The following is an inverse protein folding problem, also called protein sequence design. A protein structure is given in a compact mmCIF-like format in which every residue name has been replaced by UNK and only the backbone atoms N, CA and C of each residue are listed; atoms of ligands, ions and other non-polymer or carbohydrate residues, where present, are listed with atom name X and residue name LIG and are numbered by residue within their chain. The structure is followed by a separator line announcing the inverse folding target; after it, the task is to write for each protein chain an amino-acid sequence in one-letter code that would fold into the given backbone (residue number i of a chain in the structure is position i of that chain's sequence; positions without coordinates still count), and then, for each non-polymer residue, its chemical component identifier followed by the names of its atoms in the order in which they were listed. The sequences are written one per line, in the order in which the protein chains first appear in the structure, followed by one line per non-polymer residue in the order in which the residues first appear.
data_IF_183875842656
#
_entry.id   IF_183875842656
#
_cell.length_a   1.000
_cell.length_b   1.000
_cell.length_c   1.000
_cell.angle_alpha   90.00
_cell.angle_beta   90.00
_cell.angle_gamma   90.00
#
_symmetry.space_group_name_H-M   'P 1'
#
loop_
_entity.id
_entity.type
_entity.pdbx_description
1 polymer ?
#
# COMPACT_ATOMS: atom_id res chain seq x y z
N UNK A 1 -29.95 0.77 -4.39
CA UNK A 1 -29.49 -0.76 -4.69
C UNK A 1 -27.84 -0.55 -4.11
N UNK A 2 -27.66 -1.90 -3.71
CA UNK A 2 -26.39 -2.51 -2.84
C UNK A 2 -25.04 -2.28 -3.62
N UNK A 3 -24.43 -1.90 -3.29
CA UNK A 3 -22.95 -1.54 -4.41
C UNK A 3 -22.62 -2.82 -4.98
N UNK A 4 -21.78 -2.61 -5.78
CA UNK A 4 -21.06 -4.31 -6.15
C UNK A 4 -19.82 -4.39 -4.90
N UNK A 5 -19.40 -3.59 -4.14
CA UNK A 5 -18.52 -3.27 -2.99
C UNK A 5 -19.22 -4.49 -1.70
N UNK A 6 -20.69 -3.80 -1.49
CA UNK A 6 -21.01 -4.48 -0.57
C UNK A 6 -20.85 -6.19 -0.23
N UNK A 7 -21.16 -6.35 -2.03
CA UNK A 7 -21.58 -7.71 -2.19
C UNK A 7 -19.88 -8.59 -2.12
N UNK A 8 -18.98 -7.82 -2.79
CA UNK A 8 -17.82 -8.32 -2.49
C UNK A 8 -17.26 -8.57 -1.26
N UNK A 9 -17.61 -7.48 -0.34
CA UNK A 9 -16.98 -7.41 0.95
C UNK A 9 -18.22 -8.76 1.88
N UNK A 10 -19.14 -8.89 1.25
CA UNK A 10 -20.28 -10.17 1.87
C UNK A 10 -19.54 -11.25 0.99
N UNK A 11 -18.89 -11.29 -0.22
CA UNK A 11 -18.29 -12.69 -0.51
C UNK A 11 -17.07 -12.96 0.21
N UNK A 12 -16.35 -11.95 0.58
CA UNK A 12 -14.90 -12.38 1.46
C UNK A 12 -15.18 -12.90 3.03
N UNK A 13 -15.97 -12.20 3.15
CA UNK A 13 -16.43 -12.82 4.78
C UNK A 13 -17.08 -14.52 5.00
N UNK A 14 -17.62 -14.63 3.62
CA UNK A 14 -18.08 -16.12 3.51
C UNK A 14 -16.91 -17.19 2.48
N UNK A 15 -16.21 -17.00 2.44
CA UNK A 15 -14.59 -17.67 1.79
C UNK A 15 -14.37 -18.10 2.67
N UNK A 16 -14.04 -18.34 3.96
CA UNK A 16 -13.25 -19.27 4.92
C UNK A 16 -14.27 -20.75 5.15
N UNK A 17 -15.18 -20.51 4.20
CA UNK A 17 -16.13 -21.79 4.44
C UNK A 17 -16.35 -22.74 2.90
N UNK A 18 -16.14 -22.23 1.44
CA UNK A 18 -16.74 -23.14 0.94
C UNK A 18 -14.99 -23.79 -0.13
N UNK A 19 -14.41 -24.41 0.54
CA UNK A 19 -13.42 -25.38 -0.84
C UNK A 19 -14.34 -26.95 -0.87
N UNK A 20 -15.38 -26.76 -2.17
CA UNK A 20 -15.96 -27.64 -2.88
C UNK A 20 -16.52 -27.87 -4.16
N UNK A 21 -16.64 -28.42 -5.30
CA UNK A 21 -16.95 -27.97 -6.22
C UNK A 21 -17.07 -26.86 -7.19
N UNK A 22 -16.53 -27.03 -8.71
CA UNK A 22 -16.33 -28.11 -10.38
C UNK A 22 -17.58 -27.20 -10.66
N UNK A 23 -16.78 -27.06 -11.99
CA UNK A 23 -17.06 -26.72 -13.28
C UNK A 23 -18.40 -26.88 -14.02
N UNK A 24 -19.13 -25.84 -15.19
CA UNK A 24 -19.34 -26.60 -16.53
C UNK A 24 -20.31 -25.19 -17.06
N UNK A 25 -19.59 -24.86 -18.16
CA UNK A 25 -19.81 -24.51 -19.39
C UNK A 25 -21.03 -23.54 -19.73
N UNK A 26 -21.32 -23.12 -20.55
CA UNK A 26 -20.88 -22.42 -21.56
C UNK A 26 -21.28 -21.80 -22.83
N UNK A 27 -21.06 -20.09 -23.81
CA UNK A 27 -21.26 -19.85 -24.96
C UNK A 27 -22.33 -18.61 -25.35
N UNK A 28 -21.98 -17.43 -25.55
CA UNK A 28 -22.13 -16.93 -26.76
C UNK A 28 -23.27 -16.02 -27.24
N UNK A 29 -22.93 -15.17 -27.69
CA UNK A 29 -23.53 -14.54 -28.81
C UNK A 29 -22.97 -12.64 -29.04
N UNK A 30 -23.09 -12.30 -30.24
CA UNK A 30 -22.58 -11.31 -30.77
C UNK A 30 -23.55 -10.04 -31.97
N UNK A 31 -23.59 -9.03 -31.96
CA UNK A 31 -22.91 -7.54 -32.29
C UNK A 31 -23.58 -6.26 -32.87
N UNK A 32 -23.49 -5.16 -32.45
CA UNK A 32 -23.66 -4.14 -33.17
C UNK A 32 -23.13 -2.71 -32.53
N UNK A 33 -22.20 -1.93 -33.26
CA UNK A 33 -21.74 -0.88 -33.61
C UNK A 33 -21.50 0.71 -32.35
N UNK A 34 -20.81 1.11 -32.44
CA UNK A 34 -20.41 2.43 -32.92
C UNK A 34 -19.87 3.90 -31.70
N UNK A 35 -19.09 3.16 -31.05
CA UNK A 35 -18.25 4.46 -30.75
C UNK A 35 -16.63 4.54 -30.70
N UNK A 36 -15.99 5.44 -30.32
CA UNK A 36 -14.22 5.40 -29.85
C UNK A 36 -14.35 4.23 -29.08
N UNK A 37 -14.20 2.56 -29.48
CA UNK A 37 -13.81 2.13 -27.86
C UNK A 37 -12.14 2.12 -27.97
N UNK A 38 -12.21 1.92 -26.93
CA UNK A 38 -10.96 2.07 -26.04
C UNK A 38 -11.43 0.65 -26.27
N UNK A 39 -10.11 0.01 -26.69
CA UNK A 39 -10.44 -1.53 -27.15
C UNK A 39 -10.62 -2.26 -25.55
N UNK A 40 -12.03 -2.17 -25.26
CA UNK A 40 -12.15 -3.60 -24.06
C UNK A 40 -11.51 -4.44 -24.27
N UNK A 41 -10.63 -4.96 -23.61
CA UNK A 41 -10.15 -6.63 -22.75
C UNK A 41 -11.44 -7.47 -23.11
N UNK A 42 -11.38 -8.54 -24.54
CA UNK A 42 -12.27 -9.35 -24.42
C UNK A 42 -12.09 -10.27 -22.80
N UNK A 43 -13.48 -9.86 -22.33
CA UNK A 43 -13.61 -9.96 -20.37
C UNK A 43 -13.52 -11.57 -20.63
N UNK A 44 -14.05 -12.55 -21.52
CA UNK A 44 -13.68 -13.80 -21.52
C UNK A 44 -12.09 -14.29 -21.35
N UNK A 45 -11.10 -13.62 -21.75
CA UNK A 45 -9.39 -13.68 -21.54
C UNK A 45 -9.37 -12.95 -20.29
N UNK A 46 -9.87 -12.70 -19.54
CA UNK A 46 -9.14 -11.94 -18.74
C UNK A 46 -9.13 -12.75 -17.02
N UNK A 47 -8.36 -13.08 -16.37
CA UNK A 47 -8.38 -13.43 -15.12
C UNK A 47 -9.21 -12.90 -14.01
N UNK A 48 -9.55 -13.72 -12.88
CA UNK A 48 -10.59 -12.99 -12.10
C UNK A 48 -10.29 -11.70 -12.00
N UNK A 49 -8.76 -11.72 -11.32
CA UNK A 49 -7.79 -10.75 -10.79
C UNK A 49 -8.10 -9.03 -11.77
N UNK A 50 -8.24 -9.61 -13.07
CA UNK A 50 -8.29 -8.36 -13.99
C UNK A 50 -9.77 -8.25 -14.03
N UNK A 51 -10.44 -8.92 -13.49
CA UNK A 51 -12.16 -8.72 -13.82
C UNK A 51 -12.27 -7.76 -12.70
N UNK A 52 -12.17 -8.44 -11.77
CA UNK A 52 -12.09 -7.66 -10.15
C UNK A 52 -11.33 -5.89 -10.91
N UNK A 53 -10.15 -6.04 -11.18
CA UNK A 53 -9.59 -4.44 -11.51
C UNK A 53 -10.75 -3.93 -12.23
N UNK A 54 -11.09 -4.40 -13.61
CA UNK A 54 -11.97 -3.31 -14.50
C UNK A 54 -13.43 -3.06 -13.94
N UNK A 55 -13.92 -4.08 -13.03
CA UNK A 55 -15.10 -3.73 -12.32
C UNK A 55 -14.87 -2.14 -11.30
N UNK A 56 -13.60 -2.39 -11.00
CA UNK A 56 -13.34 -1.24 -10.04
C UNK A 56 -12.94 0.23 -10.63
N UNK A 57 -12.79 0.33 -11.95
CA UNK A 57 -12.77 0.99 -12.91
C UNK A 57 -13.59 1.44 -12.96
N UNK A 58 -14.67 0.58 -14.02
CA UNK A 58 -15.78 0.98 -14.36
C UNK A 58 -17.02 1.63 -13.45
N UNK A 59 -16.76 1.16 -11.77
CA UNK A 59 -17.17 2.08 -11.10
C UNK A 59 -16.84 3.29 -10.35
N UNK A 60 -15.87 3.64 -11.07
CA UNK A 60 -15.20 5.23 -10.79
C UNK A 60 -14.45 4.96 -9.33
N UNK A 61 -13.66 3.89 -8.61
CA UNK A 61 -13.13 3.70 -7.98
C UNK A 61 -11.45 4.01 -8.41
N UNK A 62 -10.68 4.45 -7.82
CA UNK A 62 -9.82 4.64 -7.86
C UNK A 62 -8.49 3.55 -7.40
N UNK A 63 -7.96 3.00 -8.32
CA UNK A 63 -7.21 2.06 -8.31
C UNK A 63 -5.66 2.04 -8.78
N UNK A 64 -4.91 1.27 -7.97
CA UNK A 64 -3.98 1.75 -7.61
C UNK A 64 -3.17 0.36 -7.75
N UNK A 65 -2.00 0.41 -8.78
CA UNK A 65 -0.95 -0.97 -8.86
C UNK A 65 -1.13 -1.54 -10.34
N UNK A 66 -1.17 -2.96 -10.43
CA UNK A 66 -0.87 -3.81 -11.53
C UNK A 66 -2.28 -4.34 -11.66
N UNK A 67 -2.91 -4.65 -12.86
CA UNK A 67 -4.14 -6.11 -12.97
C UNK A 67 -3.65 -6.94 -12.71
N UNK A 68 -2.70 -7.29 -13.25
CA UNK A 68 -1.86 -9.12 -13.12
C UNK A 68 -1.02 -9.56 -11.84
N UNK A 69 -1.24 -8.85 -11.10
CA UNK A 69 -0.55 -9.32 -9.96
C UNK A 69 -0.82 -8.74 -8.52
N UNK A 70 -0.90 -7.74 -8.29
CA UNK A 70 -1.58 -6.78 -7.01
C UNK A 70 -1.81 -5.34 -7.14
N UNK A 71 -3.07 -4.72 -6.63
CA UNK A 71 -3.60 -3.40 -7.03
C UNK A 71 -4.32 -3.70 -5.25
N UNK A 72 -4.45 -2.04 -5.12
CA UNK A 72 -5.00 -1.44 -4.30
C UNK A 72 -6.04 -0.77 -4.80
N UNK A 73 -7.20 -0.42 -3.79
CA UNK A 73 -8.30 0.38 -3.65
C UNK A 73 -8.67 1.18 -2.67
N UNK A 74 -9.22 2.07 -2.00
CA UNK A 74 -9.33 3.58 -1.08
C UNK A 74 -10.60 3.65 -0.72
N UNK A 75 -11.41 2.82 0.08
CA UNK A 75 -12.34 3.54 0.25
C UNK A 75 -12.71 4.55 0.98
N UNK A 76 -12.93 5.32 0.41
CA UNK A 76 -12.78 6.67 0.93
C UNK A 76 -13.81 7.20 2.22
N UNK A 77 -15.41 6.18 2.14
CA UNK A 77 -16.17 6.54 3.14
C UNK A 77 -15.67 5.39 4.11
N UNK A 78 -15.26 4.17 4.42
CA UNK A 78 -14.80 3.89 5.08
C UNK A 78 -13.43 3.66 6.25
N UNK A 79 -12.94 4.73 4.65
CA UNK A 79 -11.12 4.48 4.88
C UNK A 79 -10.32 3.89 5.22
N UNK A 80 -10.77 2.88 4.32
CA UNK A 80 -9.91 0.85 4.33
C UNK A 80 -9.73 1.21 2.89
N UNK A 81 -8.13 0.79 3.25
CA UNK A 81 -7.43 0.45 1.75
C UNK A 81 -7.49 -1.10 1.46
N UNK A 82 -8.32 -1.51 0.46
CA UNK A 82 -8.28 -2.95 0.35
C UNK A 82 -7.13 -3.31 -0.73
N UNK A 83 -6.35 -4.74 -0.33
CA UNK A 83 -5.12 -5.18 -1.53
C UNK A 83 -5.73 -6.02 -1.91
N UNK A 84 -5.98 -6.32 -3.46
CA UNK A 84 -5.86 -7.63 -4.13
C UNK A 84 -4.74 -7.79 -4.92
N UNK A 85 -4.51 -9.32 -4.00
CA UNK A 85 -3.08 -9.90 -4.32
C UNK A 85 -3.08 -11.00 -5.40
N UNK A 86 -3.14 -11.21 -6.24
CA UNK A 86 -2.78 -12.76 -7.25
C UNK A 86 -1.92 -13.87 -5.89
N UNK A 87 -1.25 -13.32 -5.32
CA UNK A 87 -0.55 -14.22 -4.04
C UNK A 87 -0.23 -12.99 -2.59
N UNK A 88 -0.28 -13.97 -1.47
CA UNK A 88 -0.36 -12.95 -0.09
C UNK A 88 1.07 -12.60 -0.11
N UNK A 89 2.02 -13.37 -0.27
CA UNK A 89 3.42 -12.83 -0.31
C UNK A 89 3.85 -11.37 -1.05
N UNK A 90 2.91 -11.08 -1.82
CA UNK A 90 3.06 -9.86 -2.71
C UNK A 90 2.72 -8.47 -2.22
N UNK A 91 2.04 -8.83 -0.74
CA UNK A 91 1.68 -7.18 0.15
C UNK A 91 2.40 -7.97 0.97
N UNK A 92 2.80 -6.25 1.52
CA UNK A 92 3.75 -6.28 3.39
C UNK A 92 2.93 -5.25 3.62
N UNK A 93 2.19 -5.62 5.20
CA UNK A 93 1.38 -4.58 5.88
C UNK A 93 2.30 -4.19 6.64
N UNK A 94 3.03 -2.91 6.67
CA UNK A 94 4.13 -2.71 7.79
C UNK A 94 3.15 -1.77 8.90
N UNK A 95 3.39 -2.30 10.09
CA UNK A 95 1.94 -1.21 10.80
C UNK A 95 3.35 0.08 11.38
N UNK A 96 2.47 1.25 11.55
CA UNK A 96 3.23 2.25 11.30
C UNK A 96 4.18 2.50 12.80
N UNK A 97 3.60 1.81 14.05
CA UNK A 97 3.93 2.02 15.37
C UNK A 97 4.95 0.67 15.85
N UNK A 98 5.51 -0.30 14.79
CA UNK A 98 6.57 -1.33 14.70
C UNK A 98 7.46 -1.67 14.31
N UNK A 99 8.19 -1.76 13.21
CA UNK A 99 9.19 -2.10 12.65
C UNK A 99 9.83 -0.77 11.93
N UNK A 100 9.02 0.26 11.47
CA UNK A 100 8.99 1.29 10.70
C UNK A 100 9.92 2.05 11.64
N UNK A 101 9.40 2.31 12.91
CA UNK A 101 9.89 3.20 14.47
C UNK A 101 11.17 2.69 14.72
N UNK A 102 11.43 1.33 14.64
CA UNK A 102 12.90 1.11 15.15
C UNK A 102 13.51 0.97 14.33
N UNK A 103 13.08 0.97 13.06
CA UNK A 103 14.24 1.11 11.89
C UNK A 103 14.68 2.27 11.44
N UNK A 104 14.03 3.55 12.16
CA UNK A 104 14.49 4.85 12.02
C UNK A 104 15.24 5.00 13.02
N UNK A 105 14.86 4.36 14.57
CA UNK A 105 15.74 4.52 15.57
C UNK A 105 17.18 4.23 15.49
N UNK A 106 17.20 2.71 14.77
CA UNK A 106 18.55 1.82 14.25
C UNK A 106 19.47 2.94 13.48
N UNK A 107 18.44 3.12 12.85
CA UNK A 107 18.94 4.35 11.62
C UNK A 107 19.64 5.54 12.01
N UNK A 108 19.02 6.01 12.67
CA UNK A 108 19.65 7.58 13.33
C UNK A 108 20.66 7.36 14.70
N UNK A 109 20.87 6.44 14.33
CA UNK A 109 22.12 5.87 15.84
C UNK A 109 23.60 5.17 15.06
N UNK A 110 22.76 4.68 13.90
CA UNK A 110 24.05 4.18 13.04
C UNK A 110 24.89 5.61 11.96
N UNK A 111 23.83 6.71 12.14
CA UNK A 111 24.11 7.97 11.41
C UNK A 111 24.72 8.59 12.74
N UNK A 112 24.81 8.13 13.85
CA UNK A 112 25.50 9.27 14.88
C UNK A 112 24.76 10.07 15.58
N UNK A 113 23.39 9.70 16.13
CA UNK A 113 22.64 10.37 16.79
C UNK A 113 22.73 10.00 17.79
N UNK A 114 22.26 11.62 19.03
CA UNK A 114 22.39 11.46 20.21
C UNK A 114 20.82 11.72 20.83
N UNK A 115 20.36 11.62 21.98
CA UNK A 115 19.05 11.51 22.46
C UNK A 115 19.28 12.19 23.99
N UNK A 116 18.76 13.10 23.68
CA UNK A 116 18.56 14.28 25.44
C UNK A 116 17.04 14.05 25.59
N UNK A 117 16.78 13.65 27.38
CA UNK A 117 15.31 13.56 27.48
C UNK A 117 15.26 15.20 28.13
N UNK A 118 14.09 16.12 27.68
CA UNK A 118 14.31 16.91 27.92
C UNK A 118 12.03 17.40 28.58
N UNK A 119 12.17 17.34 29.89
CA UNK A 119 10.86 17.69 30.67
C UNK A 119 9.93 15.67 29.58
N UNK A 120 8.73 16.00 29.16
CA UNK A 120 8.04 14.93 28.56
C UNK A 120 8.49 14.98 27.51
N UNK A 121 9.92 15.42 26.58
CA UNK A 121 10.00 14.94 25.68
C UNK A 121 11.43 14.45 25.46
N UNK A 122 11.96 13.86 24.10
CA UNK A 122 12.66 13.64 23.46
C UNK A 122 13.37 14.46 22.29
N UNK A 123 14.94 14.76 22.81
CA UNK A 123 15.50 15.45 21.36
C UNK A 123 15.93 14.85 20.88
N UNK A 124 16.26 14.50 19.72
CA UNK A 124 16.82 13.61 18.85
C UNK A 124 18.00 14.95 17.90
N UNK A 125 19.40 15.26 18.34
CA UNK A 125 20.71 15.21 17.38
C UNK A 125 21.19 14.78 16.68
N UNK A 126 20.86 14.82 15.75
CA UNK A 126 21.76 14.08 14.36
C UNK A 126 22.36 14.70 13.62
N UNK A 127 23.76 15.25 13.68
CA UNK A 127 24.92 16.12 13.01
C UNK A 127 24.93 17.53 13.44
N UNK A 128 23.90 17.88 12.14
CA UNK A 128 23.21 19.56 12.17
C UNK A 128 21.70 19.86 12.61
N UNK A 129 20.77 18.84 13.20
CA UNK A 129 20.23 18.96 12.92
C UNK A 129 19.50 18.42 14.47
N UNK A 130 18.41 19.11 14.65
CA UNK A 130 17.54 18.43 16.32
C UNK A 130 16.26 18.52 16.08
N UNK A 131 15.45 17.40 16.55
CA UNK A 131 14.10 17.49 16.34
C UNK A 131 13.66 16.52 17.46
N UNK A 132 12.36 17.45 17.98
CA UNK A 132 11.52 16.89 19.69
C UNK A 132 11.03 15.80 19.05
N UNK A 133 10.52 14.57 19.91
CA UNK A 133 9.09 14.00 19.82
C UNK A 133 9.29 13.71 21.36
N UNK A 134 7.54 12.81 21.01
CA UNK A 134 7.14 12.26 22.75
C UNK A 134 8.04 10.96 23.29
N UNK A 135 8.51 10.47 21.88
CA UNK A 135 9.11 9.07 22.42
C UNK A 135 10.89 9.02 21.45
N UNK A 136 11.64 8.47 21.52
CA UNK A 136 12.62 8.29 20.82
C UNK A 136 12.59 8.06 19.51
N UNK A 137 11.83 7.23 18.92
CA UNK A 137 11.63 6.58 17.98
C UNK A 137 11.07 7.96 16.94
N UNK A 138 10.06 8.40 17.60
CA UNK A 138 9.76 10.00 16.45
C UNK A 138 10.37 11.17 16.85
N UNK A 139 11.38 11.12 17.43
CA UNK A 139 12.18 12.29 17.60
C UNK A 139 13.33 11.43 16.75
N UNK A 140 13.54 10.48 16.64
CA UNK A 140 14.37 10.16 15.53
C UNK A 140 14.08 10.05 14.15
N UNK A 141 12.50 9.67 14.13
CA UNK A 141 12.06 9.82 12.39
C UNK A 141 11.78 11.23 12.22
N UNK A 142 11.77 12.52 12.85
CA UNK A 142 11.89 14.01 12.39
C UNK A 142 13.16 14.42 12.33
N UNK A 143 14.26 13.59 13.22
CA UNK A 143 15.54 14.37 13.37
C UNK A 143 15.60 13.52 11.74
N UNK A 144 15.53 12.06 11.16
CA UNK A 144 16.41 11.77 10.12
C UNK A 144 15.38 13.02 8.82
N UNK A 145 14.20 13.13 8.98
CA UNK A 145 13.62 13.92 7.68
C UNK A 145 14.27 15.13 7.57
N UNK A 146 14.53 15.88 8.65
CA UNK A 146 14.84 17.04 8.69
C UNK A 146 16.24 16.77 7.95
N UNK A 147 17.47 15.96 8.61
CA UNK A 147 18.59 15.90 8.16
C UNK A 147 18.84 15.20 6.55
N UNK A 148 17.68 14.84 5.96
CA UNK A 148 17.21 14.47 4.52
C UNK A 148 16.95 15.87 3.95
N UNK A 149 15.63 16.31 4.42
CA UNK A 149 15.69 17.52 3.58
C UNK A 149 17.02 18.43 3.34
N UNK A 150 17.58 18.68 4.18
CA UNK A 150 18.61 19.56 4.38
C UNK A 150 20.11 18.81 3.42
N UNK A 151 20.43 17.89 3.27
CA UNK A 151 21.31 16.95 2.80
C UNK A 151 20.27 17.49 1.00
N UNK A 152 19.17 16.83 0.82
CA UNK A 152 18.43 17.31 -0.85
C UNK A 152 18.49 18.31 -0.93
N UNK A 153 18.52 19.99 -0.06
CA UNK A 153 19.06 20.94 -0.59
C UNK A 153 19.93 21.38 -0.88
N UNK A 154 21.24 20.08 -0.79
CA UNK A 154 22.55 20.62 -1.13
C UNK A 154 22.79 19.11 -2.01
N UNK A 155 22.35 18.41 -2.12
CA UNK A 155 22.43 17.52 -3.37
C UNK A 155 21.87 16.18 -3.47
N UNK A 156 21.84 15.83 -4.30
CA UNK A 156 20.79 14.80 -4.53
C UNK A 156 21.49 13.09 -3.82
N UNK A 157 21.16 12.21 -3.08
CA UNK A 157 21.50 10.84 -2.99
C UNK A 157 21.21 10.34 -1.15
N UNK A 158 20.91 9.36 -0.81
CA UNK A 158 20.72 9.16 0.04
C UNK A 158 19.54 7.78 0.34
N UNK A 159 19.60 6.84 0.28
CA UNK A 159 18.94 5.60 -0.09
C UNK A 159 18.83 4.42 1.54
N UNK A 160 18.39 5.20 2.26
CA UNK A 160 18.52 4.66 3.54
C UNK A 160 17.16 4.48 3.96
N UNK A 161 15.95 4.53 3.44
CA UNK A 161 14.45 3.84 3.53
C UNK A 161 14.49 2.75 3.04
N UNK A 162 14.85 2.06 2.15
CA UNK A 162 14.16 0.80 1.52
C UNK A 162 15.27 -0.40 1.46
N UNK A 163 16.07 -0.43 2.58
CA UNK A 163 16.66 -1.98 3.07
C UNK A 163 15.86 -2.48 3.73
N UNK A 164 15.03 -3.50 3.55
CA UNK A 164 14.59 -4.56 3.34
C UNK A 164 14.71 -6.07 2.87
N UNK A 165 16.08 -5.92 2.73
CA UNK A 165 16.63 -7.14 2.09
C UNK A 165 16.41 -8.38 3.14
N UNK A 166 15.13 -8.91 2.67
CA UNK A 166 15.40 -10.39 2.91
C UNK A 166 15.56 -11.22 4.61
N UNK A 167 14.86 -11.37 4.81
CA UNK A 167 14.14 -13.20 5.19
C UNK A 167 13.11 -13.98 5.25
#
# INVERSE_FOLDING_TARGET
MKSLSDALNMMLESADKYRDAKEAEASQTQPSAGATVEHLPDVENLSPLEVIYQLNKEDGVEVMGDSRSVFATFDRVTEKLTVYARRPEMVDVIPYRTVSILAALECAKDEGASFTICGSEVICALKDVTAPGSSYGEAALRALLKHQRKTKGHSLGSACLLGLDGT
#
